data_IF_016920772611
#
_entry.id   IF_016920772611
#
_cell.length_a   1.000
_cell.length_b   1.000
_cell.length_c   1.000
_cell.angle_alpha   90.00
_cell.angle_beta   90.00
_cell.angle_gamma   90.00
#
_symmetry.space_group_name_H-M   'P 1'
#
loop_
_entity.id
_entity.type
_entity.pdbx_description
1 polymer ?
#
# COMPACT_ATOMS: atom_id res chain seq x y z
N UNK A 1 -19.61 40.76 14.18
CA UNK A 1 -18.13 40.65 14.27
C UNK A 1 -17.64 40.35 15.88
N UNK A 2 -18.63 39.37 16.36
CA UNK A 2 -17.51 39.27 17.72
C UNK A 2 -16.87 37.37 17.87
N UNK A 3 -17.67 36.89 17.25
CA UNK A 3 -17.48 35.39 17.17
C UNK A 3 -16.19 34.99 16.55
N UNK A 4 -15.36 35.87 15.64
CA UNK A 4 -14.16 36.20 14.84
C UNK A 4 -13.11 35.67 15.92
N UNK A 5 -13.11 36.41 17.33
CA UNK A 5 -11.91 36.70 18.05
C UNK A 5 -11.78 35.86 19.13
N UNK A 6 -13.03 34.79 19.43
CA UNK A 6 -12.68 34.28 20.70
C UNK A 6 -11.96 32.64 20.29
N UNK A 7 -11.54 32.28 19.00
CA UNK A 7 -10.99 31.18 18.12
C UNK A 7 -9.69 31.30 18.04
N UNK A 8 -8.97 33.03 18.35
CA UNK A 8 -7.29 32.89 18.72
C UNK A 8 -6.73 32.80 20.10
N UNK A 9 -7.95 32.50 20.85
CA UNK A 9 -7.41 32.62 22.97
C UNK A 9 -7.66 31.27 23.64
N UNK A 10 -9.01 30.36 22.63
CA UNK A 10 -8.94 29.35 23.60
C UNK A 10 -8.66 28.20 22.92
N UNK A 11 -7.66 27.10 23.26
CA UNK A 11 -7.18 26.44 22.10
C UNK A 11 -8.87 24.86 22.39
N UNK A 12 -9.71 25.45 23.42
CA UNK A 12 -10.90 24.62 23.74
C UNK A 12 -11.62 24.88 22.50
N UNK A 13 -11.87 26.11 22.00
CA UNK A 13 -12.78 26.59 20.70
C UNK A 13 -12.23 25.85 19.76
N UNK A 14 -11.35 25.32 19.44
CA UNK A 14 -10.67 24.36 18.01
C UNK A 14 -11.49 23.07 18.23
N UNK A 15 -12.71 22.87 18.43
CA UNK A 15 -13.33 21.92 18.44
C UNK A 15 -13.69 21.25 16.81
N UNK A 16 -13.36 21.86 15.70
CA UNK A 16 -13.85 21.98 14.51
C UNK A 16 -12.40 20.84 13.88
N UNK A 17 -11.63 20.51 14.64
CA UNK A 17 -10.53 19.21 14.42
C UNK A 17 -10.73 18.56 15.35
N UNK A 18 -11.21 18.73 16.23
CA UNK A 18 -11.33 17.61 17.27
C UNK A 18 -12.44 16.64 16.72
N UNK A 19 -12.18 15.88 15.81
CA UNK A 19 -12.84 14.45 15.26
C UNK A 19 -13.67 13.55 16.37
N UNK A 20 -14.26 13.74 17.05
CA UNK A 20 -14.52 12.68 17.96
C UNK A 20 -15.32 11.69 17.42
N UNK A 21 -14.00 11.20 16.47
CA UNK A 21 -14.81 9.37 15.58
C UNK A 21 -14.21 8.48 16.72
N UNK A 22 -14.64 7.03 17.14
CA UNK A 22 -14.37 5.86 17.51
C UNK A 22 -13.29 5.50 16.74
N UNK A 23 -12.09 5.10 17.05
CA UNK A 23 -11.14 4.81 16.20
C UNK A 23 -10.86 3.42 15.81
N UNK A 24 -11.28 3.91 14.32
CA UNK A 24 -11.74 2.84 13.35
C UNK A 24 -10.08 1.82 13.83
N UNK A 25 -10.72 0.24 13.35
CA UNK A 25 -9.58 -0.97 13.63
C UNK A 25 -8.30 -0.73 12.98
N UNK A 26 -7.23 -0.61 13.45
CA UNK A 26 -6.06 -0.58 12.24
C UNK A 26 -5.52 -2.22 11.40
N UNK A 27 -4.78 -2.17 10.68
CA UNK A 27 -4.65 -3.59 9.71
C UNK A 27 -3.81 -4.14 11.53
N UNK A 28 -3.47 -4.09 12.67
CA UNK A 28 -2.45 -4.62 13.31
C UNK A 28 -3.73 -5.12 14.00
N UNK A 29 -4.86 -4.27 14.37
CA UNK A 29 -6.10 -5.13 15.41
C UNK A 29 -7.03 -6.22 14.45
N UNK A 30 -7.25 -5.63 13.13
CA UNK A 30 -7.81 -6.72 12.06
C UNK A 30 -7.11 -8.18 11.68
N UNK A 31 -5.75 -8.35 11.82
CA UNK A 31 -4.54 -9.14 11.86
C UNK A 31 -5.07 -9.74 13.26
N UNK A 32 -4.64 -9.08 14.06
CA UNK A 32 -4.90 -10.17 15.91
C UNK A 32 -6.21 -10.78 15.32
N UNK A 33 -7.40 -10.05 15.43
CA UNK A 33 -8.44 -10.10 15.04
C UNK A 33 -8.86 -11.88 14.36
N UNK A 34 -8.17 -11.90 13.10
CA UNK A 34 -8.26 -12.82 12.04
C UNK A 34 -7.16 -14.31 12.28
N UNK A 35 -6.31 -14.10 12.70
CA UNK A 35 -5.24 -14.63 13.57
C UNK A 35 -6.32 -15.28 14.20
N UNK A 36 -6.72 -14.60 15.46
CA UNK A 36 -7.63 -15.26 16.49
C UNK A 36 -8.71 -16.08 16.27
N UNK A 37 -9.23 -16.06 14.86
CA UNK A 37 -9.90 -16.76 14.05
C UNK A 37 -10.20 -17.67 13.32
N UNK A 38 -8.31 -18.23 13.07
CA UNK A 38 -7.48 -19.03 11.68
C UNK A 38 -8.20 -20.18 12.28
N UNK A 39 -8.11 -20.84 13.25
CA UNK A 39 -8.24 -22.36 13.95
C UNK A 39 -10.18 -22.96 13.91
N UNK A 40 -10.63 -22.25 13.71
CA UNK A 40 -12.44 -22.06 13.09
C UNK A 40 -12.79 -21.90 12.00
N UNK A 41 -12.27 -21.62 10.76
CA UNK A 41 -12.28 -20.88 9.79
C UNK A 41 -11.99 -21.67 8.88
N UNK A 42 -12.52 -21.99 7.17
CA UNK A 42 -12.55 -22.66 6.29
C UNK A 42 -10.94 -22.10 5.55
N UNK A 43 -10.17 -21.75 5.87
CA UNK A 43 -9.28 -21.47 5.35
C UNK A 43 -7.45 -22.11 5.75
N UNK A 44 -6.72 -21.92 4.97
CA UNK A 44 -5.02 -22.31 4.85
C UNK A 44 -4.42 -21.76 6.41
N UNK A 45 -3.92 -22.45 7.43
CA UNK A 45 -3.29 -21.37 8.45
C UNK A 45 -1.91 -20.81 7.98
N UNK A 46 -1.54 -19.44 8.33
CA UNK A 46 -0.69 -18.68 8.24
C UNK A 46 -1.48 -17.96 6.76
N UNK A 47 -2.58 -18.45 6.09
CA UNK A 47 -2.63 -17.46 5.17
C UNK A 47 -3.35 -15.71 5.36
N UNK A 48 -3.43 -15.18 6.76
CA UNK A 48 -3.87 -13.68 7.30
C UNK A 48 -2.40 -13.20 7.12
N UNK A 49 -1.18 -14.30 7.67
CA UNK A 49 -0.09 -13.78 7.84
C UNK A 49 0.99 -13.28 6.37
N UNK A 50 0.62 -14.64 5.61
CA UNK A 50 1.19 -14.30 4.24
C UNK A 50 0.39 -13.44 3.64
N UNK A 51 -0.84 -12.83 3.72
CA UNK A 51 -1.94 -11.58 2.92
C UNK A 51 -0.98 -10.27 3.57
N UNK A 52 -0.90 -10.09 5.07
CA UNK A 52 -0.33 -9.44 5.66
C UNK A 52 1.02 -8.80 5.35
N UNK A 53 2.07 -9.98 5.04
CA UNK A 53 3.33 -10.05 4.42
C UNK A 53 3.17 -8.96 3.23
N UNK A 54 2.65 -9.78 2.22
CA UNK A 54 2.01 -9.33 0.98
C UNK A 54 1.72 -7.78 0.37
N UNK A 55 0.63 -7.66 1.34
CA UNK A 55 0.55 -5.95 1.59
C UNK A 55 1.58 -5.02 2.09
N UNK A 56 2.53 -5.58 2.49
CA UNK A 56 4.07 -4.83 3.00
C UNK A 56 4.74 -4.85 2.17
N UNK A 57 4.74 -5.31 1.01
CA UNK A 57 5.61 -5.83 0.19
C UNK A 57 5.51 -4.58 -1.05
N UNK A 58 3.75 -4.50 -1.57
CA UNK A 58 3.13 -3.50 -2.63
C UNK A 58 3.35 -2.58 -1.85
N UNK A 59 3.66 -1.88 -0.14
CA UNK A 59 4.03 -0.90 0.01
C UNK A 59 5.35 -0.48 0.02
N UNK A 60 6.28 -1.49 0.08
CA UNK A 60 7.34 -1.21 -0.19
C UNK A 60 7.70 -0.77 -1.68
N UNK A 61 7.23 -2.10 -2.63
CA UNK A 61 7.23 -1.66 -4.48
C UNK A 61 6.65 -0.30 -4.70
N UNK A 62 5.81 0.47 -3.53
CA UNK A 62 5.00 1.83 -3.85
C UNK A 62 6.12 2.60 -3.35
N UNK A 63 6.77 3.11 -2.32
CA UNK A 63 7.37 3.69 -1.34
C UNK A 63 8.55 3.31 -2.25
N UNK A 64 9.39 2.35 -2.98
CA UNK A 64 10.50 2.60 -3.31
C UNK A 64 10.20 3.22 -5.02
N UNK A 65 8.95 3.31 -5.77
CA UNK A 65 8.79 3.85 -6.89
C UNK A 65 8.80 5.26 -6.95
N UNK A 66 7.81 5.66 -5.55
CA UNK A 66 8.24 7.21 -5.18
C UNK A 66 9.13 7.76 -4.91
N UNK A 67 10.29 7.24 -4.36
CA UNK A 67 11.39 7.46 -3.59
C UNK A 67 12.50 7.89 -4.82
N UNK A 68 12.57 6.79 -6.28
CA UNK A 68 13.03 6.88 -7.66
C UNK A 68 12.32 7.82 -8.17
N UNK A 69 11.20 8.26 -8.18
CA UNK A 69 10.97 9.08 -9.14
C UNK A 69 11.04 11.17 -8.46
N UNK A 70 11.29 10.74 -7.10
CA UNK A 70 11.77 12.05 -6.34
C UNK A 70 13.12 12.19 -6.39
N UNK A 71 13.87 11.33 -6.65
CA UNK A 71 15.36 11.43 -6.86
C UNK A 71 15.47 11.80 -8.57
N UNK A 72 14.77 11.25 -9.23
CA UNK A 72 15.00 12.15 -10.66
C UNK A 72 16.11 11.23 -11.20
N UNK A 73 16.25 12.27 -12.23
CA UNK A 73 17.56 11.65 -13.53
C UNK A 73 18.81 11.96 -12.57
N UNK A 74 19.30 13.25 -11.51
CA UNK A 74 20.44 13.56 -11.32
C UNK A 74 20.62 12.46 -9.69
N UNK A 75 20.49 11.06 -9.68
CA UNK A 75 20.53 10.37 -8.77
C UNK A 75 22.25 10.35 -8.35
N UNK A 76 22.82 10.75 -7.10
CA UNK A 76 24.21 10.68 -6.73
C UNK A 76 24.35 8.78 -7.27
N UNK A 77 25.80 8.42 -6.76
CA UNK A 77 26.25 7.45 -6.49
C UNK A 77 25.81 6.72 -5.48
N UNK A 78 25.87 7.49 -4.42
CA UNK A 78 25.63 6.75 -3.18
C UNK A 78 23.88 5.99 -3.07
N UNK A 79 23.33 7.20 -3.79
CA UNK A 79 21.74 6.95 -3.87
C UNK A 79 22.05 5.91 -5.09
N UNK A 80 22.05 5.66 -6.00
CA UNK A 80 21.65 4.67 -7.07
C UNK A 80 22.45 3.59 -6.43
N UNK A 81 23.42 3.10 -5.29
CA UNK A 81 23.78 1.87 -4.62
C UNK A 81 22.77 1.56 -3.88
N UNK A 82 22.28 2.63 -2.91
CA UNK A 82 21.19 2.50 -1.67
C UNK A 82 19.77 2.00 -2.86
N UNK A 83 19.68 2.50 -3.98
CA UNK A 83 18.37 1.88 -4.53
C UNK A 83 18.77 0.46 -5.39
N UNK A 84 19.52 0.02 -5.82
CA UNK A 84 20.03 -1.16 -6.04
C UNK A 84 19.98 -2.27 -4.91
N UNK A 85 20.70 -1.63 -3.80
CA UNK A 85 20.64 -2.70 -2.76
C UNK A 85 19.35 -2.87 -1.88
N UNK A 86 18.28 -1.97 -2.23
CA UNK A 86 16.40 -1.91 -1.69
C UNK A 86 16.06 -3.18 -3.29
N UNK A 87 16.37 -2.64 -4.31
CA UNK A 87 15.31 -3.68 -5.75
C UNK A 87 16.39 -5.09 -5.26
N UNK A 88 17.10 -5.23 -4.75
CA UNK A 88 18.08 -6.88 -4.86
C UNK A 88 17.14 -7.33 -2.84
N UNK A 89 17.21 -6.76 -2.72
CA UNK A 89 16.30 -7.41 -1.02
C UNK A 89 15.01 -7.16 -1.18
N UNK A 90 14.22 -6.30 -2.10
CA UNK A 90 13.08 -6.60 -2.34
C UNK A 90 12.52 -8.08 -3.05
N UNK A 91 13.57 -8.12 -4.44
CA UNK A 91 13.57 -8.73 -5.09
C UNK A 91 13.11 -10.74 -4.27
N UNK A 92 14.50 -10.34 -3.62
CA UNK A 92 14.60 -11.88 -2.74
C UNK A 92 13.37 -11.67 -1.95
N UNK A 93 12.72 -10.98 -1.19
CA UNK A 93 11.20 -10.75 -0.29
C UNK A 93 10.15 -11.44 -1.21
N UNK A 94 10.18 -10.63 -2.70
CA UNK A 94 8.96 -11.43 -3.77
C UNK A 94 9.54 -12.51 -4.00
N UNK A 95 10.36 -12.82 -4.53
CA UNK A 95 10.53 -14.24 -4.71
C UNK A 95 10.39 -15.49 -3.24
N UNK A 96 10.34 -15.43 -2.59
CA UNK A 96 10.36 -16.31 -1.25
C UNK A 96 8.78 -16.15 -0.86
N UNK A 97 7.94 -14.78 -1.54
CA UNK A 97 6.80 -14.64 -1.37
C UNK A 97 5.65 -15.53 -2.63
N UNK A 98 6.14 -15.42 -3.95
CA UNK A 98 5.60 -15.86 -4.86
C UNK A 98 5.76 -17.53 -4.46
N UNK A 99 7.33 -17.87 -3.54
CA UNK A 99 7.38 -19.53 -3.58
C UNK A 99 6.40 -20.00 -2.73
N UNK A 100 5.68 -19.63 -2.01
CA UNK A 100 5.06 -19.34 -1.06
C UNK A 100 3.23 -19.70 -1.85
N UNK A 101 3.28 -18.80 -2.14
CA UNK A 101 1.67 -18.81 -3.13
C UNK A 101 0.75 -19.85 -3.45
N UNK A 102 1.35 -20.89 -3.96
CA UNK A 102 0.64 -22.12 -4.43
C UNK A 102 0.23 -22.92 -3.41
N UNK A 103 0.40 -22.86 -2.10
CA UNK A 103 -0.29 -23.27 -0.74
C UNK A 103 -1.63 -22.57 -0.14
N UNK A 104 -1.46 -21.18 -1.15
CA UNK A 104 -2.78 -20.48 -0.38
C UNK A 104 -4.00 -20.24 -2.15
N UNK A 105 -3.13 -19.96 -2.36
CA UNK A 105 -3.83 -19.97 -4.19
C UNK A 105 -4.29 -20.70 -4.92
N UNK A 106 -3.30 -22.06 -5.04
CA UNK A 106 -3.39 -22.69 -5.43
C UNK A 106 -2.49 -23.06 -6.99
N UNK A 107 -2.48 -23.93 -7.83
CA UNK A 107 -1.18 -24.85 -8.92
C UNK A 107 -1.32 -24.09 -9.75
N UNK A 108 -2.80 -23.05 -10.13
CA UNK A 108 -3.22 -22.54 -10.71
C UNK A 108 -2.92 -21.27 -11.14
N UNK A 109 -1.86 -20.56 -10.51
CA UNK A 109 -1.58 -19.10 -10.72
C UNK A 109 -0.60 -18.81 -11.03
N UNK A 110 -0.26 -18.98 -12.33
CA UNK A 110 1.07 -18.50 -13.24
C UNK A 110 1.23 -17.08 -13.52
N UNK A 111 2.26 -16.41 -12.71
CA UNK A 111 3.22 -15.05 -12.77
C UNK A 111 3.02 -14.92 -14.11
N UNK A 112 2.95 -15.08 -15.65
CA UNK A 112 3.17 -15.51 -16.32
C UNK A 112 2.72 -14.52 -17.61
N UNK A 113 1.03 -14.87 -16.84
CA UNK A 113 -0.07 -15.13 -17.75
C UNK A 113 -0.93 -13.94 -17.73
N UNK A 114 -0.59 -12.15 -17.90
CA UNK A 114 -1.03 -11.10 -17.94
C UNK A 114 0.14 -10.70 -18.82
N UNK A 115 -0.29 -10.83 -20.21
CA UNK A 115 -0.18 -10.04 -21.11
C UNK A 115 -1.77 -8.93 -21.00
N UNK A 116 -2.09 -8.41 -19.97
CA UNK A 116 -3.14 -8.11 -19.61
C UNK A 116 -2.82 -6.67 -19.82
N UNK A 117 -2.76 -5.64 -20.98
CA UNK A 117 -2.29 -4.73 -21.10
C UNK A 117 -1.88 -3.71 -19.97
N UNK A 118 -1.03 -3.72 -19.48
CA UNK A 118 -0.08 -2.78 -18.52
C UNK A 118 -0.12 -1.32 -19.25
N UNK A 119 -1.02 -0.42 -18.98
CA UNK A 119 -1.12 0.81 -19.29
C UNK A 119 -1.10 1.06 -17.75
N UNK A 120 -0.10 2.03 -18.01
CA UNK A 120 0.27 2.26 -16.43
C UNK A 120 -1.02 3.60 -15.86
N UNK A 121 -1.23 3.23 -15.07
CA UNK A 121 -2.45 4.04 -14.47
C UNK A 121 -2.17 5.56 -13.99
N UNK A 122 -2.13 6.23 -15.62
CA UNK A 122 -1.77 7.40 -16.21
C UNK A 122 -3.48 7.86 -16.25
N UNK A 123 -4.46 8.00 -15.48
CA UNK A 123 -5.61 8.95 -15.35
C UNK A 123 -5.89 9.75 -14.20
N UNK A 124 -5.09 10.46 -13.71
CA UNK A 124 -5.30 11.68 -13.30
C UNK A 124 -4.98 12.85 -14.10
N UNK A 125 -5.98 13.80 -15.01
CA UNK A 125 -6.01 14.66 -15.97
C UNK A 125 -5.15 15.97 -15.51
N UNK A 126 -4.12 15.49 -14.78
CA UNK A 126 -3.04 16.67 -14.77
C UNK A 126 -2.53 17.22 -16.30
N UNK A 127 -3.43 17.53 -17.61
CA UNK A 127 -2.54 18.67 -18.27
C UNK A 127 -1.86 19.09 -18.24
N UNK A 128 -0.12 18.76 -18.35
CA UNK A 128 0.68 19.77 -18.48
C UNK A 128 2.00 18.76 -19.09
N UNK A 129 1.88 18.74 -20.11
CA UNK A 129 3.22 18.40 -21.53
C UNK A 129 4.52 18.03 -20.69
N UNK A 130 4.49 16.85 -20.40
CA UNK A 130 6.31 16.17 -20.04
C UNK A 130 5.87 14.86 -21.02
N UNK A 131 6.07 14.58 -21.86
CA UNK A 131 6.25 13.66 -22.61
C UNK A 131 8.05 13.88 -22.73
N UNK A 132 8.47 13.68 -21.24
CA UNK A 132 9.68 13.15 -20.82
C UNK A 132 10.13 11.76 -20.51
N UNK A 133 9.92 11.22 -21.69
CA UNK A 133 10.11 9.62 -21.98
C UNK A 133 11.73 10.15 -20.51
N UNK A 134 11.46 9.28 -19.58
CA UNK A 134 12.63 9.34 -18.61
C UNK A 134 13.85 8.39 -19.08
N UNK A 135 14.71 9.22 -19.21
CA UNK A 135 15.77 8.65 -19.81
C UNK A 135 16.58 7.66 -18.95
N UNK A 136 16.17 6.49 -19.85
CA UNK A 136 16.47 4.96 -19.60
C UNK A 136 17.96 4.83 -18.62
N UNK A 137 17.85 4.66 -17.65
CA UNK A 137 18.59 4.93 -16.13
C UNK A 137 19.19 3.37 -16.20
N UNK A 138 20.44 3.23 -15.44
CA UNK A 138 21.11 2.50 -15.66
C UNK A 138 20.43 0.87 -14.81
N UNK A 139 19.48 0.97 -14.28
CA UNK A 139 18.13 -0.08 -13.53
C UNK A 139 17.25 -0.38 -14.17
N UNK A 140 17.50 0.18 -15.92
CA UNK A 140 16.05 -0.59 -16.07
C UNK A 140 15.96 -1.95 -16.95
N UNK A 141 15.79 -2.95 -15.74
CA UNK A 141 15.36 -4.63 -15.98
C UNK A 141 14.11 -4.33 -15.67
N UNK A 142 13.68 -5.60 -15.66
CA UNK A 142 12.13 -5.80 -15.58
C UNK A 142 11.90 -5.97 -13.85
N UNK A 143 11.34 -4.30 -13.62
CA UNK A 143 11.66 -3.66 -12.49
C UNK A 143 11.08 -4.03 -10.92
N UNK A 144 11.82 -4.62 -10.25
CA UNK A 144 11.22 -5.74 -9.01
C UNK A 144 10.12 -5.31 -8.35
N UNK A 145 9.86 -3.32 -7.97
CA UNK A 145 8.64 -2.99 -7.89
C UNK A 145 7.72 -2.79 -8.95
N UNK A 146 7.59 -2.92 -10.06
CA UNK A 146 6.49 -3.65 -10.93
C UNK A 146 5.95 -4.76 -10.76
N UNK A 147 6.18 -5.95 -9.82
CA UNK A 147 6.01 -6.97 -9.99
C UNK A 147 4.48 -7.04 -9.47
N UNK A 148 3.64 -7.88 -10.00
CA UNK A 148 2.18 -7.93 -9.36
C UNK A 148 2.44 -9.37 -8.88
N UNK A 149 1.71 -8.66 -7.28
CA UNK A 149 1.68 -10.22 -6.49
C UNK A 149 0.48 -10.71 -6.66
N UNK A 150 0.49 -12.23 -6.66
CA UNK A 150 -0.63 -13.18 -6.02
C UNK A 150 -2.04 -12.74 -5.10
N UNK A 151 -2.66 -11.32 -5.28
CA UNK A 151 -3.92 -11.12 -4.21
C UNK A 151 -5.39 -12.09 -4.80
N UNK A 152 -5.90 -12.38 -4.24
CA UNK A 152 -7.34 -12.50 -4.66
C UNK A 152 -7.86 -11.29 -5.21
N UNK A 153 -7.42 -10.16 -5.04
CA UNK A 153 -7.98 -8.54 -5.70
C UNK A 153 -7.27 -9.07 -6.75
N UNK A 154 -6.31 -8.98 -7.51
CA UNK A 154 -5.66 -9.20 -8.43
C UNK A 154 -6.06 -10.60 -9.65
N UNK A 155 -6.92 -11.39 -9.29
CA UNK A 155 -7.52 -12.84 -9.64
C UNK A 155 -8.53 -12.35 -10.11
N UNK A 156 -9.73 -11.88 -9.96
CA UNK A 156 -10.64 -11.10 -9.93
C UNK A 156 -11.51 -12.12 -9.66
N UNK A 157 -12.77 -11.59 -9.13
CA UNK A 157 -14.35 -11.98 -7.91
C UNK A 157 -14.41 -13.33 -8.82
N UNK A 158 -14.49 -13.40 -10.27
CA UNK A 158 -15.07 -14.94 -10.81
C UNK A 158 -13.94 -15.95 -10.55
N UNK A 159 -12.89 -15.89 -10.80
CA UNK A 159 -11.35 -16.86 -10.53
C UNK A 159 -11.74 -17.41 -9.17
N UNK A 160 -11.69 -16.34 -8.34
CA UNK A 160 -11.70 -16.51 -6.63
C UNK A 160 -12.92 -17.50 -6.09
N UNK A 161 -14.10 -17.52 -6.91
CA UNK A 161 -15.50 -18.02 -6.78
C UNK A 161 -14.63 -19.58 -7.30
N UNK A 162 -14.67 -19.60 -8.59
CA UNK A 162 -14.41 -21.07 -9.04
C UNK A 162 -13.19 -21.69 -8.47
N UNK A 163 -12.22 -21.01 -7.90
CA UNK A 163 -11.19 -22.08 -7.02
C UNK A 163 -11.60 -21.95 -5.53
N UNK A 164 -12.31 -21.29 -5.43
CA UNK A 164 -12.93 -21.52 -3.72
C UNK A 164 -12.21 -20.55 -3.33
N UNK A 165 -11.68 -19.13 -3.60
CA UNK A 165 -10.95 -18.39 -2.55
C UNK A 165 -11.58 -17.48 -1.84
N UNK A 166 -13.00 -17.27 -1.86
CA UNK A 166 -13.99 -16.30 -1.48
C UNK A 166 -13.01 -15.64 0.19
N UNK A 167 -13.03 -16.87 1.19
CA UNK A 167 -12.59 -16.83 2.31
C UNK A 167 -10.96 -16.07 2.46
N UNK A 168 -10.68 -16.66 1.00
CA UNK A 168 -8.97 -15.94 1.46
C UNK A 168 -8.92 -14.27 0.66
N UNK A 169 -10.38 -14.09 -0.11
CA UNK A 169 -10.53 -12.35 -0.62
C UNK A 169 -11.42 -11.76 0.11
N UNK A 170 -12.03 -12.38 1.16
CA UNK A 170 -12.51 -11.98 2.53
C UNK A 170 -11.85 -11.30 3.76
N UNK A 171 -10.85 -11.90 3.95
CA UNK A 171 -9.51 -11.62 4.62
C UNK A 171 -8.59 -10.48 4.41
N UNK A 172 -8.34 -10.59 3.13
CA UNK A 172 -7.91 -9.69 2.38
C UNK A 172 -7.92 -8.10 1.96
N UNK A 173 -9.54 -7.98 2.10
CA UNK A 173 -10.47 -6.65 2.43
C UNK A 173 -10.46 -6.10 3.30
N UNK A 174 -10.78 -7.45 4.46
CA UNK A 174 -10.21 -6.63 5.69
C UNK A 174 -9.31 -5.58 6.43
N UNK A 175 -7.81 -6.58 5.52
CA UNK A 175 -7.00 -5.84 6.08
C UNK A 175 -6.31 -5.08 5.14
N UNK A 176 -7.26 -5.20 3.95
CA UNK A 176 -6.81 -3.42 3.05
C UNK A 176 -8.19 -2.38 3.71
N UNK A 177 -8.86 -2.93 4.51
CA UNK A 177 -9.79 -1.70 5.35
C UNK A 177 -8.92 -1.34 6.41
N UNK A 178 -8.14 -2.19 7.24
CA UNK A 178 -7.50 -1.82 7.82
C UNK A 178 -6.28 -0.55 7.35
N UNK A 179 -5.59 -0.87 6.18
CA UNK A 179 -4.99 0.00 5.69
C UNK A 179 -5.08 1.38 4.95
N UNK A 180 -6.13 1.11 5.05
CA UNK A 180 -7.07 2.55 5.03
C UNK A 180 -6.88 3.64 6.12
N UNK A 181 -7.89 2.89 7.00
CA UNK A 181 -7.69 3.33 8.42
C UNK A 181 -6.46 3.84 8.67
N UNK A 182 -5.38 3.13 9.04
CA UNK A 182 -4.16 3.33 9.35
C UNK A 182 -3.51 4.86 8.20
N UNK A 183 -3.51 4.62 6.98
CA UNK A 183 -3.17 5.47 5.97
C UNK A 183 -4.22 7.13 6.24
N UNK A 184 -4.98 6.92 6.54
CA UNK A 184 -6.12 7.89 6.96
C UNK A 184 -6.09 8.64 8.48
N UNK A 185 -5.57 7.75 9.27
CA UNK A 185 -5.11 8.26 10.76
C UNK A 185 -3.84 9.13 10.60
N UNK A 186 -2.64 8.27 9.55
CA UNK A 186 -1.15 9.39 9.17
C UNK A 186 -2.01 10.51 8.70
N UNK A 187 -3.06 10.59 7.61
CA UNK A 187 -2.82 12.05 6.78
C UNK A 187 -3.57 13.30 8.30
N UNK A 188 -4.51 12.56 8.71
CA UNK A 188 -4.99 13.31 9.56
C UNK A 188 -4.22 13.89 10.75
N UNK A 189 -3.09 12.73 11.20
CA UNK A 189 -2.21 14.04 11.92
C UNK A 189 -1.15 14.91 11.45
N UNK A 190 -0.68 14.37 10.09
CA UNK A 190 0.17 15.09 9.90
C UNK A 190 -0.14 16.66 8.83
N UNK A 191 -1.38 16.67 9.03
CA UNK A 191 -2.59 17.57 8.42
C UNK A 191 -3.03 18.57 9.81
N UNK A 192 -2.85 17.86 10.75
CA UNK A 192 -3.08 18.50 12.68
C UNK A 192 -1.72 19.33 12.57
N UNK A 193 -0.75 18.70 12.55
CA UNK A 193 0.76 19.38 12.48
C UNK A 193 0.65 20.45 11.90
N UNK A 194 0.26 20.47 10.61
CA UNK A 194 0.80 21.50 9.17
C UNK A 194 -0.38 22.56 9.99
N UNK A 195 -1.65 22.68 10.03
CA UNK A 195 -2.13 23.56 10.89
C UNK A 195 -2.03 24.36 12.00
N UNK A 196 -1.39 23.41 13.00
CA UNK A 196 -0.67 24.22 13.93
C UNK A 196 0.48 24.78 13.61
N UNK A 197 1.29 24.44 12.69
CA UNK A 197 2.61 25.40 12.50
C UNK A 197 2.13 26.69 11.93
N UNK A 198 0.86 26.62 11.01
CA UNK A 198 0.56 28.12 10.20
C UNK A 198 -0.06 29.23 11.49
N UNK A 199 -0.65 28.21 12.74
CA UNK A 199 -1.02 29.34 13.56
C UNK A 199 -0.26 29.77 15.07
N UNK A 200 1.04 29.19 14.26
CA UNK A 200 2.17 29.47 15.64
C UNK A 200 3.14 30.44 14.58
N UNK A 201 3.17 30.26 13.62
CA UNK A 201 4.16 31.46 12.56
C UNK A 201 3.27 32.39 12.25
#
# INVERSE_FOLDING_TARGET
MAVMRDHSIDPKAMDVFDVRMAKAPSVKTIEISLLAREPAAEGCRGSVTWIARGLLLEQTQIMLRMDLKEAGPQCTECQLLLFARRRDRLSGEIASFLADAPSYVGPGYDTNSDEGNSRPLDEDGWDGRLDDELPMGPLDGCATESIHLPFPSALGVQRCRDDGLEWLAEQEMQLRTGQANDTLHKLRLALADKAMLFRTN
#
